data_IF_185527825535
#
_entry.id   IF_185527825535
#
_cell.length_a   1.000
_cell.length_b   1.000
_cell.length_c   1.000
_cell.angle_alpha   90.00
_cell.angle_beta   90.00
_cell.angle_gamma   90.00
#
_symmetry.space_group_name_H-M   'P 1'
#
loop_
_entity.id
_entity.type
_entity.pdbx_description
1 polymer ?
#
# COMPACT_ATOMS: atom_id res chain seq x y z
N UNK A 1 -13.21 0.21 -10.93
CA UNK A 1 -14.23 0.75 -11.07
C UNK A 1 -14.37 1.58 -9.99
N UNK A 2 -15.54 2.58 -10.22
CA UNK A 2 -15.83 3.56 -9.31
C UNK A 2 -17.88 3.32 -9.18
N UNK A 3 -18.59 3.23 -8.16
CA UNK A 3 -20.04 2.99 -8.10
C UNK A 3 -20.26 4.07 -7.30
N UNK A 4 -19.62 4.90 -6.74
CA UNK A 4 -20.52 6.35 -6.41
C UNK A 4 -20.23 7.47 -6.95
N UNK A 5 -21.12 8.38 -6.63
CA UNK A 5 -21.00 9.54 -7.35
C UNK A 5 -20.39 10.29 -6.46
N UNK A 6 -19.87 10.01 -5.45
CA UNK A 6 -19.11 11.28 -4.89
C UNK A 6 -17.96 12.01 -5.21
N UNK A 7 -17.32 12.31 -6.37
CA UNK A 7 -16.29 12.32 -7.50
C UNK A 7 -17.04 12.84 -8.64
N UNK A 8 -17.36 14.18 -8.74
CA UNK A 8 -18.01 14.86 -10.30
C UNK A 8 -16.65 15.54 -11.08
N UNK A 9 -16.22 15.22 -12.26
CA UNK A 9 -15.03 16.08 -12.96
C UNK A 9 -15.93 16.54 -14.11
N UNK A 10 -15.33 18.12 -14.42
CA UNK A 10 -15.36 18.97 -15.74
C UNK A 10 -13.79 18.84 -16.10
N UNK A 11 -14.17 18.68 -17.17
CA UNK A 11 -12.58 19.18 -17.62
C UNK A 11 -12.80 20.42 -18.93
N UNK A 12 -12.13 21.80 -18.56
CA UNK A 12 -11.61 23.13 -19.76
C UNK A 12 -10.97 22.71 -19.95
N UNK A 13 -10.74 22.70 -21.39
CA UNK A 13 -9.48 22.53 -22.34
C UNK A 13 -9.79 23.31 -22.80
N UNK A 14 -8.67 24.35 -23.36
CA UNK A 14 -7.99 25.17 -24.14
C UNK A 14 -6.10 24.71 -24.38
N UNK A 15 -6.16 24.57 -26.23
CA UNK A 15 -5.11 24.53 -26.51
C UNK A 15 -4.45 25.77 -27.32
N UNK A 16 -3.17 25.88 -26.27
CA UNK A 16 -2.92 26.83 -27.29
C UNK A 16 -1.46 26.50 -28.49
N UNK A 17 -1.58 26.98 -29.62
CA UNK A 17 -0.56 26.60 -30.29
C UNK A 17 0.44 27.34 -30.17
N UNK A 18 1.95 26.93 -30.21
CA UNK A 18 2.62 27.72 -29.88
C UNK A 18 3.49 27.45 -31.13
N UNK A 19 3.60 28.28 -32.46
CA UNK A 19 4.33 28.47 -33.56
C UNK A 19 5.16 29.26 -33.38
N UNK A 20 6.24 28.20 -33.63
CA UNK A 20 8.18 29.06 -33.05
C UNK A 20 8.39 29.79 -34.27
N UNK A 21 7.50 30.10 -35.64
CA UNK A 21 7.74 31.50 -36.22
C UNK A 21 6.97 32.23 -36.43
N UNK A 22 7.38 33.87 -35.89
CA UNK A 22 6.62 34.88 -36.13
C UNK A 22 5.43 35.24 -35.55
N UNK A 23 5.71 35.98 -35.05
CA UNK A 23 4.18 36.97 -34.34
C UNK A 23 3.12 36.50 -34.42
N UNK A 24 2.28 35.62 -34.88
CA UNK A 24 0.84 35.34 -34.11
C UNK A 24 0.84 33.81 -33.45
N UNK A 25 0.61 34.28 -32.32
CA UNK A 25 -0.05 32.86 -31.65
C UNK A 25 -1.59 33.06 -31.69
N UNK A 26 -1.87 32.21 -32.08
CA UNK A 26 -3.40 31.14 -32.41
C UNK A 26 -3.87 30.97 -31.24
N UNK A 27 -4.53 31.99 -30.27
CA UNK A 27 -5.34 31.15 -29.08
C UNK A 27 -6.79 30.55 -29.72
N UNK A 28 -6.83 29.08 -29.29
CA UNK A 28 -8.31 28.71 -29.81
C UNK A 28 -9.11 29.05 -28.51
N UNK A 29 -10.20 28.76 -28.89
CA UNK A 29 -11.27 28.96 -27.92
C UNK A 29 -11.42 27.95 -26.87
N UNK A 30 -11.99 27.94 -25.57
CA UNK A 30 -11.90 27.19 -24.63
C UNK A 30 -13.20 26.36 -25.02
N UNK A 31 -12.72 24.41 -24.86
CA UNK A 31 -13.71 23.82 -25.13
C UNK A 31 -14.38 23.00 -23.71
N UNK A 32 -15.21 23.18 -23.10
CA UNK A 32 -15.72 22.30 -21.80
C UNK A 32 -16.34 21.05 -21.97
N UNK A 33 -15.46 20.18 -21.78
CA UNK A 33 -16.31 18.48 -21.51
C UNK A 33 -17.28 17.91 -20.47
N UNK A 34 -18.09 17.79 -20.42
CA UNK A 34 -19.53 17.58 -19.40
C UNK A 34 -18.85 15.73 -19.48
N UNK A 35 -19.38 14.88 -18.21
CA UNK A 35 -20.03 14.05 -18.14
C UNK A 35 -18.63 12.44 -17.91
N UNK A 36 -17.53 13.01 -17.51
CA UNK A 36 -16.44 12.34 -17.17
C UNK A 36 -16.22 11.89 -15.95
N UNK A 37 -16.80 10.79 -15.55
CA UNK A 37 -16.86 9.49 -14.95
C UNK A 37 -15.74 9.05 -14.16
N UNK A 38 -14.69 8.87 -14.61
CA UNK A 38 -13.41 8.46 -14.13
C UNK A 38 -12.30 8.84 -14.93
N UNK A 39 -11.16 8.73 -13.90
CA UNK A 39 -9.80 9.39 -14.42
C UNK A 39 -9.42 9.14 -16.20
N UNK A 40 -9.63 7.64 -16.04
CA UNK A 40 -9.37 7.14 -17.53
C UNK A 40 -10.11 7.77 -18.61
N UNK A 41 -11.46 7.84 -18.58
CA UNK A 41 -12.63 9.20 -19.19
C UNK A 41 -11.96 9.95 -19.51
N UNK A 42 -11.71 10.92 -18.43
CA UNK A 42 -10.59 12.50 -19.01
C UNK A 42 -9.68 12.23 -19.43
N UNK A 43 -8.73 11.76 -19.24
CA UNK A 43 -7.45 11.11 -19.77
C UNK A 43 -7.96 11.18 -21.47
N UNK A 44 -8.56 10.11 -21.70
CA UNK A 44 -8.99 9.68 -23.10
C UNK A 44 -10.21 11.06 -23.78
N UNK A 45 -10.83 11.56 -23.17
CA UNK A 45 -11.60 12.80 -23.54
C UNK A 45 -10.85 13.95 -24.12
N UNK A 46 -9.33 14.00 -23.19
CA UNK A 46 -8.63 15.30 -23.43
C UNK A 46 -7.86 14.63 -24.44
N UNK A 47 -7.01 13.59 -24.69
CA UNK A 47 -6.41 13.14 -26.18
C UNK A 47 -7.34 13.61 -27.53
N UNK A 48 -8.42 12.60 -27.09
CA UNK A 48 -9.38 12.87 -28.30
C UNK A 48 -9.49 14.76 -28.63
N UNK A 49 -10.29 15.42 -28.17
CA UNK A 49 -10.16 17.02 -28.00
C UNK A 49 -9.08 17.45 -28.32
N UNK A 50 -7.67 16.43 -27.90
CA UNK A 50 -6.62 17.74 -28.38
C UNK A 50 -6.45 16.79 -29.78
N UNK A 51 -6.78 15.81 -30.12
CA UNK A 51 -6.38 15.32 -31.47
C UNK A 51 -7.42 16.32 -32.73
N UNK A 52 -8.85 16.25 -32.36
CA UNK A 52 -10.09 16.87 -32.83
C UNK A 52 -9.71 18.15 -33.18
N UNK A 53 -8.80 19.28 -32.07
CA UNK A 53 -8.70 20.48 -32.57
C UNK A 53 -7.43 21.16 -33.00
N UNK A 54 -6.62 20.08 -33.65
CA UNK A 54 -5.35 19.99 -34.20
C UNK A 54 -5.80 19.73 -35.47
N UNK A 55 -6.59 18.96 -35.73
CA UNK A 55 -7.25 18.15 -37.00
C UNK A 55 -7.75 19.43 -37.82
N UNK A 56 -8.74 20.25 -37.00
CA UNK A 56 -9.56 21.37 -37.68
C UNK A 56 -8.66 22.51 -37.76
N UNK A 57 -7.64 22.72 -37.02
CA UNK A 57 -6.51 23.66 -37.24
C UNK A 57 -5.91 23.62 -38.73
N UNK A 58 -5.08 22.13 -38.37
CA UNK A 58 -4.27 22.30 -39.76
C UNK A 58 -4.95 21.50 -41.06
N UNK A 59 -6.27 21.80 -40.77
CA UNK A 59 -7.57 21.60 -42.25
C UNK A 59 -7.65 23.13 -42.73
N UNK A 60 -7.35 24.06 -41.80
CA UNK A 60 -7.70 25.24 -41.84
C UNK A 60 -8.92 25.81 -41.48
N UNK A 61 -9.43 25.29 -40.40
CA UNK A 61 -10.81 25.09 -39.93
C UNK A 61 -10.98 25.50 -38.84
N UNK A 62 -10.10 26.27 -38.01
CA UNK A 62 -9.81 27.13 -37.21
C UNK A 62 -10.91 27.80 -36.84
N UNK A 63 -12.09 28.48 -37.63
CA UNK A 63 -13.08 29.06 -37.29
C UNK A 63 -13.95 28.28 -36.70
N UNK A 64 -14.15 26.65 -36.90
CA UNK A 64 -14.97 25.57 -36.24
C UNK A 64 -15.16 25.45 -34.87
N UNK A 65 -13.02 26.03 -34.46
CA UNK A 65 -12.77 25.61 -33.10
C UNK A 65 -13.59 27.20 -32.14
N UNK A 66 -14.81 26.90 -31.74
CA UNK A 66 -16.20 27.79 -31.19
C UNK A 66 -15.66 27.26 -29.61
N UNK A 67 -16.56 28.18 -28.87
CA UNK A 67 -16.39 28.15 -27.50
C UNK A 67 -17.94 27.25 -27.24
N UNK A 68 -17.83 26.58 -26.88
CA UNK A 68 -18.91 25.25 -26.67
C UNK A 68 -18.69 24.43 -25.41
N UNK A 69 -19.43 23.75 -24.93
CA UNK A 69 -19.99 22.36 -23.97
C UNK A 69 -20.27 21.36 -25.09
N UNK A 70 -19.26 20.24 -24.33
CA UNK A 70 -19.81 18.99 -25.27
C UNK A 70 -19.41 17.97 -24.44
N UNK A 71 -19.79 16.73 -24.48
CA UNK A 71 -20.40 15.59 -24.05
C UNK A 71 -19.36 14.91 -24.08
N UNK A 72 -18.89 14.10 -22.99
CA UNK A 72 -18.06 12.68 -23.32
C UNK A 72 -18.62 11.55 -23.58
N UNK A 73 -19.12 11.10 -24.81
CA UNK A 73 -19.49 9.65 -24.67
C UNK A 73 -18.75 8.68 -24.56
N UNK A 74 -19.03 7.64 -23.85
CA UNK A 74 -18.01 6.58 -23.39
C UNK A 74 -18.17 5.59 -24.63
N UNK A 75 -19.30 5.47 -24.95
CA UNK A 75 -19.63 4.20 -25.90
C UNK A 75 -18.81 4.22 -27.39
N UNK A 76 -19.26 5.57 -27.68
CA UNK A 76 -17.94 5.88 -29.27
C UNK A 76 -16.82 6.82 -28.63
N UNK A 77 -16.46 6.68 -27.36
CA UNK A 77 -15.27 7.22 -27.26
C UNK A 77 -14.79 8.42 -28.05
N UNK A 78 -15.70 9.54 -27.85
CA UNK A 78 -15.72 10.84 -28.90
C UNK A 78 -16.51 11.99 -27.80
N UNK A 79 -15.99 12.99 -28.39
CA UNK A 79 -16.70 13.97 -28.00
C UNK A 79 -18.00 14.81 -28.45
N UNK A 80 -19.14 14.91 -28.11
CA UNK A 80 -20.42 15.54 -28.99
C UNK A 80 -20.03 16.62 -28.47
N UNK A 81 -21.00 18.00 -29.41
CA UNK A 81 -20.99 19.39 -29.04
C UNK A 81 -22.80 19.19 -28.53
N UNK A 82 -22.99 19.86 -27.04
CA UNK A 82 -24.08 19.80 -26.42
C UNK A 82 -24.66 21.72 -26.65
N UNK A 83 -23.89 22.32 -26.53
CA UNK A 83 -24.26 23.87 -26.25
C UNK A 83 -23.26 24.63 -26.95
N UNK A 84 -23.36 25.36 -27.99
CA UNK A 84 -22.56 26.26 -28.22
C UNK A 84 -22.46 27.81 -27.33
N UNK A 85 -21.43 28.45 -26.98
CA UNK A 85 -21.39 29.51 -25.72
C UNK A 85 -22.17 30.74 -26.89
N UNK A 86 -23.20 31.44 -26.95
CA UNK A 86 -23.21 32.65 -27.59
C UNK A 86 -22.79 33.92 -26.59
N UNK A 87 -21.83 34.07 -25.64
CA UNK A 87 -21.19 34.62 -25.17
C UNK A 87 -21.05 34.35 -23.64
N UNK A 88 -20.59 35.64 -22.72
CA UNK A 88 -20.57 35.05 -21.47
C UNK A 88 -22.22 34.81 -20.30
N UNK A 89 -22.45 34.45 -19.82
CA UNK A 89 -23.85 34.34 -19.05
C UNK A 89 -23.59 35.36 -17.77
N UNK A 90 -24.49 36.38 -17.79
CA UNK A 90 -24.56 37.17 -16.93
C UNK A 90 -24.89 36.00 -15.93
N UNK A 91 -24.61 35.93 -14.82
CA UNK A 91 -25.05 35.43 -13.20
C UNK A 91 -25.57 36.24 -12.67
N UNK A 92 -25.48 37.80 -12.77
CA UNK A 92 -26.00 38.48 -11.61
C UNK A 92 -25.55 38.42 -10.04
N UNK A 93 -24.34 38.33 -9.50
CA UNK A 93 -23.79 38.03 -8.65
C UNK A 93 -23.93 38.92 -7.79
N UNK A 94 -24.89 38.78 -6.85
CA UNK A 94 -25.20 39.97 -5.69
C UNK A 94 -25.05 38.85 -3.93
N UNK A 95 -24.69 39.46 -3.13
CA UNK A 95 -24.95 38.75 -1.66
C UNK A 95 -25.95 38.58 -1.13
N UNK A 96 -26.23 36.80 -1.15
CA UNK A 96 -27.23 36.40 -0.36
C UNK A 96 -27.89 37.32 0.58
N UNK A 97 -28.86 37.96 0.86
CA UNK A 97 -29.42 38.74 1.37
C UNK A 97 -29.55 38.06 3.42
N UNK A 98 -30.31 36.31 2.87
CA UNK A 98 -30.92 35.92 3.77
C UNK A 98 -29.70 34.92 4.52
N UNK A 99 -28.74 34.96 3.98
CA UNK A 99 -27.83 34.65 4.62
C UNK A 99 -26.17 35.36 5.61
N UNK A 100 -26.40 35.78 6.49
CA UNK A 100 -25.32 36.35 7.35
C UNK A 100 -24.00 36.08 7.32
N UNK A 101 -23.08 37.11 6.67
CA UNK A 101 -21.72 36.82 6.51
C UNK A 101 -20.74 35.85 7.56
N UNK A 102 -20.17 34.63 7.14
CA UNK A 102 -19.86 33.57 7.44
C UNK A 102 -18.38 34.33 8.26
N UNK A 103 -17.75 34.73 9.89
CA UNK A 103 -16.71 35.19 10.31
C UNK A 103 -16.47 33.75 10.81
N UNK A 104 -14.73 33.40 10.08
CA UNK A 104 -14.12 32.38 10.60
C UNK A 104 -13.13 33.32 12.01
N UNK A 105 -13.23 32.69 13.26
CA UNK A 105 -12.28 33.36 13.99
C UNK A 105 -11.14 32.35 14.09
N UNK A 106 -9.62 33.05 14.40
CA UNK A 106 -8.52 32.34 14.83
C UNK A 106 -8.65 30.81 15.54
N UNK A 107 -9.02 31.25 16.46
CA UNK A 107 -9.21 30.15 17.27
C UNK A 107 -9.92 29.01 16.51
N UNK A 108 -10.70 29.15 15.57
CA UNK A 108 -11.54 27.63 14.58
C UNK A 108 -10.77 27.33 14.20
N UNK A 109 -9.64 28.34 13.35
CA UNK A 109 -9.11 27.68 11.86
C UNK A 109 -7.67 27.19 12.57
N UNK A 110 -7.26 27.47 13.82
CA UNK A 110 -6.18 26.97 14.69
C UNK A 110 -6.40 25.49 15.19
N UNK A 111 -7.74 25.30 15.40
CA UNK A 111 -8.52 24.34 15.68
C UNK A 111 -8.34 22.88 14.87
N UNK A 112 -8.80 23.58 13.67
CA UNK A 112 -8.66 22.92 12.39
C UNK A 112 -7.04 22.77 11.86
N UNK A 113 -6.11 23.64 11.91
CA UNK A 113 -5.25 23.31 11.88
C UNK A 113 -4.12 22.28 12.14
N UNK A 114 -5.09 21.96 13.85
CA UNK A 114 -3.86 21.29 14.54
C UNK A 114 -4.60 19.67 14.49
N UNK A 115 -5.95 19.68 14.08
CA UNK A 115 -6.51 18.36 13.81
C UNK A 115 -6.23 17.94 12.33
N UNK A 116 -5.59 18.60 11.72
CA UNK A 116 -5.18 18.26 10.39
C UNK A 116 -4.01 16.82 9.98
N UNK A 117 -4.32 15.58 9.33
CA UNK A 117 -3.48 14.77 9.48
C UNK A 117 -2.49 15.21 8.70
N UNK A 118 -1.50 14.41 8.57
CA UNK A 118 0.34 14.58 8.03
C UNK A 118 -0.41 14.39 6.30
N UNK A 119 -0.16 15.46 5.75
CA UNK A 119 -0.59 15.79 4.59
C UNK A 119 0.28 14.65 3.36
N UNK A 120 0.12 14.24 2.37
CA UNK A 120 0.39 13.00 1.39
C UNK A 120 1.91 13.50 1.37
N UNK A 121 2.16 14.85 0.95
CA UNK A 121 3.57 14.94 0.20
C UNK A 121 4.38 15.11 1.18
N UNK A 122 4.08 15.74 2.48
CA UNK A 122 5.09 15.51 3.90
C UNK A 122 5.46 14.14 3.96
N UNK A 123 4.58 13.28 3.60
CA UNK A 123 4.55 11.92 4.50
C UNK A 123 5.66 11.04 2.99
N UNK A 124 5.52 11.37 1.91
CA UNK A 124 6.13 11.31 0.57
C UNK A 124 7.54 11.46 1.25
N UNK A 125 8.10 12.55 1.42
CA UNK A 125 9.03 13.14 1.66
C UNK A 125 9.71 12.82 2.89
N UNK A 126 9.27 12.74 3.70
CA UNK A 126 9.37 11.80 4.84
C UNK A 126 10.01 10.55 4.73
N UNK A 127 9.18 9.36 3.73
CA UNK A 127 9.22 8.42 3.33
C UNK A 127 10.96 8.45 2.83
N UNK A 128 11.09 9.46 1.53
CA UNK A 128 12.20 9.42 0.92
C UNK A 128 13.20 9.64 1.73
N UNK A 129 13.32 10.67 2.56
CA UNK A 129 14.21 10.60 3.81
C UNK A 129 14.87 9.36 4.72
N UNK A 130 13.80 8.36 5.12
CA UNK A 130 14.40 7.04 5.56
C UNK A 130 14.88 6.13 4.43
N UNK A 131 15.15 6.60 3.16
CA UNK A 131 16.27 5.47 2.52
C UNK A 131 14.97 5.00 1.08
N UNK A 132 13.83 5.47 1.40
CA UNK A 132 13.19 4.40 0.27
C UNK A 132 12.99 5.35 -1.04
N UNK A 133 13.26 4.29 -2.27
CA UNK A 133 12.96 4.86 -3.30
C UNK A 133 11.34 5.43 -4.12
N UNK A 134 11.66 6.15 -4.83
CA UNK A 134 10.61 6.79 -4.98
C UNK A 134 9.16 6.09 -5.61
N UNK A 135 9.43 4.53 -6.00
CA UNK A 135 8.55 3.66 -6.12
C UNK A 135 8.15 3.17 -4.99
N UNK A 136 8.91 3.05 -4.07
CA UNK A 136 8.18 2.51 -2.88
C UNK A 136 7.39 2.88 -2.32
N UNK A 137 7.87 4.78 -2.45
CA UNK A 137 7.41 5.47 -1.24
C UNK A 137 5.74 6.18 -2.21
N UNK A 138 5.37 5.46 -3.26
CA UNK A 138 4.60 5.95 -3.88
C UNK A 138 3.49 4.81 -4.16
N UNK A 139 3.71 3.81 -3.83
CA UNK A 139 2.76 2.46 -3.14
C UNK A 139 2.56 2.40 -1.97
N UNK A 140 3.60 2.91 -0.61
CA UNK A 140 3.13 2.91 0.34
C UNK A 140 1.97 4.56 1.03
N UNK A 141 2.21 5.19 -0.12
CA UNK A 141 1.69 6.39 0.64
C UNK A 141 0.55 6.94 -0.65
N UNK A 142 -0.24 5.70 -1.33
CA UNK A 142 -1.08 5.73 -2.25
C UNK A 142 -2.49 5.29 -1.41
N UNK A 143 -2.39 4.43 -0.19
CA UNK A 143 -3.31 4.23 0.26
C UNK A 143 -3.13 4.43 2.37
N UNK A 144 -4.28 5.41 2.69
CA UNK A 144 -4.15 5.81 3.94
C UNK A 144 -3.92 4.34 4.91
N UNK A 145 -4.46 3.27 4.61
CA UNK A 145 -4.68 2.43 5.65
C UNK A 145 -3.22 1.93 5.50
N UNK A 146 -2.78 1.20 4.37
CA UNK A 146 -1.15 0.74 4.00
C UNK A 146 -0.02 1.79 4.41
N UNK A 147 -0.25 3.62 4.28
CA UNK A 147 0.75 3.68 5.11
C UNK A 147 0.61 4.24 6.58
N UNK A 148 -0.31 4.00 7.05
CA UNK A 148 -1.07 3.83 8.32
C UNK A 148 -0.01 2.78 9.75
N UNK A 149 -0.15 1.72 8.57
CA UNK A 149 0.08 -0.15 8.83
C UNK A 149 1.61 0.24 8.80
N UNK A 150 2.14 0.80 7.99
CA UNK A 150 3.65 1.01 7.54
C UNK A 150 4.13 1.85 9.07
N UNK A 151 3.75 2.58 8.97
CA UNK A 151 4.08 3.66 10.50
C UNK A 151 4.00 3.30 11.38
N UNK A 152 2.73 2.02 11.75
CA UNK A 152 2.70 1.41 12.76
C UNK A 152 3.97 0.71 13.07
N UNK A 153 4.28 -0.27 12.39
CA UNK A 153 5.47 -1.23 12.02
C UNK A 153 6.62 -0.87 12.09
N UNK A 154 7.18 0.01 11.38
CA UNK A 154 8.34 0.86 11.93
C UNK A 154 8.41 1.35 13.31
N UNK A 155 7.34 2.16 13.50
CA UNK A 155 7.31 2.61 15.50
C UNK A 155 8.04 1.28 16.16
N UNK A 156 7.49 -0.11 15.80
CA UNK A 156 7.89 -1.18 16.53
C UNK A 156 9.69 -1.80 16.09
N UNK A 157 10.41 -0.74 15.78
CA UNK A 157 11.77 -0.61 15.68
C UNK A 157 12.24 -1.54 14.32
N UNK A 158 10.88 -1.99 13.65
CA UNK A 158 11.36 -2.50 12.46
C UNK A 158 12.26 -2.31 11.27
N UNK A 159 13.11 -2.83 10.77
CA UNK A 159 14.14 -1.83 9.62
C UNK A 159 13.53 -1.58 8.30
N UNK A 160 13.19 -0.36 8.13
CA UNK A 160 12.63 0.46 7.35
C UNK A 160 12.38 -0.36 5.94
N UNK A 161 13.07 -0.57 4.98
CA UNK A 161 13.59 -1.40 4.22
C UNK A 161 12.78 -2.66 4.23
N UNK A 162 12.94 -3.21 4.95
CA UNK A 162 12.63 -4.69 5.36
C UNK A 162 10.95 -4.50 4.84
N UNK A 163 10.57 -3.77 6.26
CA UNK A 163 8.75 -3.67 6.09
C UNK A 163 8.68 -2.85 5.16
N UNK A 164 8.82 -2.12 4.26
CA UNK A 164 8.38 -1.88 2.82
C UNK A 164 8.43 -2.68 1.85
N UNK A 165 9.26 -3.50 1.70
CA UNK A 165 9.54 -5.37 1.15
C UNK A 165 8.32 -6.25 1.09
N UNK A 166 8.24 -6.46 2.79
CA UNK A 166 7.04 -7.49 2.78
C UNK A 166 6.01 -7.04 2.76
N UNK A 167 5.35 -5.89 3.03
CA UNK A 167 4.09 -5.27 3.20
C UNK A 167 3.92 -4.97 1.32
N UNK A 168 4.72 -4.60 0.08
CA UNK A 168 4.58 -4.34 -0.89
C UNK A 168 4.52 -5.79 -1.48
N UNK A 169 5.79 -6.49 -1.32
CA UNK A 169 5.36 -7.80 -2.00
C UNK A 169 4.44 -9.08 -1.37
N UNK A 170 5.15 -9.35 -0.49
CA UNK A 170 3.98 -10.64 0.40
C UNK A 170 3.00 -10.16 0.82
N UNK A 171 2.43 -9.22 1.68
CA UNK A 171 1.00 -8.59 1.97
C UNK A 171 0.53 -8.39 1.02
N UNK A 172 1.10 -7.43 -0.11
CA UNK A 172 0.19 -6.95 -1.39
C UNK A 172 -0.45 -8.27 -2.55
N UNK A 173 0.14 -9.56 -2.36
CA UNK A 173 0.02 -10.34 -2.65
C UNK A 173 -1.14 -11.32 -2.37
N UNK A 174 -0.80 -11.37 -1.19
CA UNK A 174 -1.88 -11.84 -0.06
C UNK A 174 -3.55 -11.03 -0.59
N UNK A 175 -3.30 -9.61 0.15
CA UNK A 175 -4.43 -9.04 -0.49
C UNK A 175 -5.44 -8.84 -1.53
N UNK A 176 -4.10 -9.25 -2.71
CA UNK A 176 -4.51 -9.40 -3.96
C UNK A 176 -5.42 -10.45 -4.73
N UNK A 177 -4.22 -11.80 -3.31
CA UNK A 177 -5.50 -13.21 -3.75
C UNK A 177 -6.69 -12.75 -3.23
N UNK A 178 -6.99 -12.74 -1.92
CA UNK A 178 -8.09 -12.85 -1.07
C UNK A 178 -8.74 -11.46 -1.62
N UNK A 179 -8.53 -10.63 -2.29
CA UNK A 179 -9.35 -9.28 -2.37
C UNK A 179 -9.96 -8.69 -0.54
N UNK A 180 -8.75 -8.53 0.28
CA UNK A 180 -9.00 -8.19 1.00
C UNK A 180 -8.00 -6.46 0.96
N UNK A 181 -8.60 -5.72 1.87
CA UNK A 181 -7.78 -4.41 2.24
C UNK A 181 -7.09 -4.59 3.32
N UNK A 182 -6.04 -4.05 3.97
CA UNK A 182 -5.34 -3.83 4.86
C UNK A 182 -5.50 -4.00 6.27
N UNK A 183 -6.71 -3.06 6.60
CA UNK A 183 -7.61 -3.11 7.51
C UNK A 183 -8.01 -4.69 7.41
N UNK A 184 -8.61 -5.22 6.84
CA UNK A 184 -9.18 -6.81 7.05
C UNK A 184 -8.75 -8.05 7.31
N UNK A 185 -6.99 -8.12 7.29
CA UNK A 185 -6.17 -8.81 7.37
C UNK A 185 -5.83 -8.69 8.70
N UNK A 186 -5.62 -9.75 9.59
CA UNK A 186 -5.22 -10.15 11.09
C UNK A 186 -3.84 -10.37 11.42
N UNK A 187 -3.11 -10.02 10.46
CA UNK A 187 -2.10 -9.80 10.84
C UNK A 187 -1.82 -7.73 11.31
N UNK A 188 -1.75 -8.01 12.41
CA UNK A 188 -1.15 -6.67 13.20
C UNK A 188 0.38 -6.12 12.68
N UNK A 189 0.51 -4.95 12.72
CA UNK A 189 2.11 -4.09 12.84
C UNK A 189 2.77 -4.51 14.05
N UNK A 190 2.03 -4.78 14.89
CA UNK A 190 3.24 -5.26 15.93
C UNK A 190 4.04 -6.51 15.63
N UNK A 191 3.06 -7.71 15.15
CA UNK A 191 3.43 -8.87 15.10
C UNK A 191 4.33 -8.64 13.73
N UNK A 192 3.99 -8.33 12.76
CA UNK A 192 5.00 -8.26 11.00
C UNK A 192 6.25 -7.10 11.98
N UNK A 193 6.28 -6.37 12.91
CA UNK A 193 7.46 -5.73 13.58
C UNK A 193 8.35 -6.76 14.64
N UNK A 194 7.75 -7.39 14.83
CA UNK A 194 8.58 -8.38 15.67
C UNK A 194 9.12 -9.40 15.02
N UNK A 195 8.04 -10.22 13.84
CA UNK A 195 8.57 -10.98 13.17
C UNK A 195 10.21 -10.69 11.98
N UNK A 196 10.03 -8.80 11.79
CA UNK A 196 11.25 -8.37 10.76
C UNK A 196 12.75 -8.25 11.38
N UNK A 197 12.16 -7.95 13.30
CA UNK A 197 13.28 -8.25 14.14
C UNK A 197 13.66 -9.58 14.83
N UNK A 198 12.95 -10.48 14.37
CA UNK A 198 13.35 -11.81 14.67
C UNK A 198 14.13 -12.05 13.58
N UNK A 199 14.11 -11.75 12.34
CA UNK A 199 14.81 -12.38 10.96
C UNK A 199 16.00 -11.51 11.10
N UNK A 200 15.78 -9.80 11.46
CA UNK A 200 17.71 -9.49 11.58
C UNK A 200 18.34 -9.92 12.58
N UNK A 201 17.69 -10.52 13.59
CA UNK A 201 18.59 -10.36 15.10
C UNK A 201 18.96 -12.09 14.38
N UNK A 202 18.58 -12.93 12.83
CA UNK A 202 19.32 -14.37 12.16
C UNK A 202 18.91 -15.57 13.41
N UNK A 203 17.47 -15.19 14.25
CA UNK A 203 17.07 -16.38 15.16
C UNK A 203 15.90 -16.88 14.22
N UNK A 204 15.27 -16.09 12.89
CA UNK A 204 14.47 -16.63 11.77
C UNK A 204 14.95 -16.29 10.65
N UNK A 205 15.28 -17.80 9.61
CA UNK A 205 15.55 -17.16 8.24
C UNK A 205 14.31 -16.83 7.58
N UNK A 206 14.40 -15.90 6.28
CA UNK A 206 13.74 -15.16 5.73
C UNK A 206 12.55 -15.93 4.83
N UNK A 207 13.17 -17.26 4.75
CA UNK A 207 11.86 -18.76 4.27
C UNK A 207 11.16 -18.70 5.37
N UNK A 208 12.03 -20.05 6.92
CA UNK A 208 10.86 -19.90 8.01
C UNK A 208 9.88 -18.72 7.53
N UNK A 209 9.96 -17.05 8.00
CA UNK A 209 9.55 -15.96 8.46
C UNK A 209 8.02 -15.92 7.17
N UNK A 210 8.44 -16.26 5.92
CA UNK A 210 7.27 -16.46 5.00
C UNK A 210 6.33 -17.68 5.33
N UNK A 211 6.63 -18.50 5.69
CA UNK A 211 5.83 -19.77 6.71
C UNK A 211 4.61 -19.38 7.78
N UNK A 212 6.05 -18.44 8.33
CA UNK A 212 5.20 -17.93 10.09
C UNK A 212 3.97 -16.82 9.32
N UNK A 213 3.95 -16.16 8.40
CA UNK A 213 3.46 -15.26 7.92
C UNK A 213 2.08 -15.73 7.40
N UNK A 214 2.24 -16.73 6.62
CA UNK A 214 1.10 -17.48 6.15
C UNK A 214 0.33 -17.80 7.74
N UNK A 215 1.16 -18.70 8.62
CA UNK A 215 0.56 -19.15 9.72
C UNK A 215 -0.25 -17.92 10.67
N UNK A 216 0.30 -16.84 10.57
CA UNK A 216 -0.22 -15.76 11.17
C UNK A 216 -1.83 -15.05 10.60
N UNK A 217 -1.65 -15.06 9.23
CA UNK A 217 -2.66 -14.49 8.62
C UNK A 217 -3.69 -15.45 7.95
N UNK A 218 -3.37 -16.64 7.76
CA UNK A 218 -3.97 -18.12 7.29
C UNK A 218 -4.69 -18.71 8.31
N UNK A 219 -4.84 -18.28 9.83
CA UNK A 219 -5.87 -18.38 10.69
C UNK A 219 -7.10 -18.18 10.62
N UNK A 220 -7.45 -18.27 9.38
CA UNK A 220 -8.89 -18.97 8.99
C UNK A 220 -9.40 -20.47 9.66
N UNK A 221 -10.29 -20.00 10.69
CA UNK A 221 -11.21 -21.32 11.05
C UNK A 221 -11.05 -22.70 10.46
N UNK A 222 -11.39 -22.39 9.24
CA UNK A 222 -11.36 -23.80 8.39
C UNK A 222 -10.66 -24.45 8.01
N UNK A 223 -9.50 -24.64 8.42
CA UNK A 223 -8.53 -25.83 8.70
C UNK A 223 -8.53 -26.41 9.65
N UNK A 224 -8.68 -25.76 11.06
CA UNK A 224 -8.54 -26.42 12.25
C UNK A 224 -8.95 -27.74 12.76
N UNK A 225 -10.36 -28.17 11.93
CA UNK A 225 -10.46 -30.01 12.11
C UNK A 225 -9.73 -30.57 11.00
N UNK A 226 -8.95 -30.30 10.32
CA UNK A 226 -8.27 -31.15 9.73
C UNK A 226 -7.01 -31.49 10.22
N UNK A 227 -6.38 -30.27 10.70
CA UNK A 227 -5.00 -30.07 11.34
C UNK A 227 -5.22 -31.19 12.62
N UNK A 228 -6.02 -30.72 13.52
CA UNK A 228 -6.39 -31.05 15.04
C UNK A 228 -6.88 -32.86 14.58
N UNK A 229 -7.49 -33.10 13.52
CA UNK A 229 -7.66 -34.56 13.21
C UNK A 229 -6.63 -35.17 12.68
N UNK A 230 -5.41 -34.71 11.76
CA UNK A 230 -4.32 -35.55 11.82
C UNK A 230 -3.22 -35.28 12.99
N UNK A 231 -3.36 -34.26 13.66
CA UNK A 231 -2.61 -34.47 14.42
C UNK A 231 -3.16 -35.86 15.99
N UNK A 232 -4.19 -35.74 15.97
CA UNK A 232 -5.02 -36.70 16.94
C UNK A 232 -4.87 -38.18 16.32
N UNK A 233 -5.29 -38.40 15.18
CA UNK A 233 -5.00 -39.67 14.34
C UNK A 233 -3.06 -40.08 14.08
N UNK A 234 -2.30 -38.93 14.16
CA UNK A 234 -0.86 -39.28 14.11
C UNK A 234 -0.71 -39.83 16.04
N UNK A 235 -1.41 -39.20 17.19
CA UNK A 235 -1.13 -39.37 18.61
C UNK A 235 -2.10 -40.81 18.68
N UNK A 236 -2.79 -41.20 17.89
CA UNK A 236 -3.63 -41.98 18.57
C UNK A 236 -2.90 -43.66 18.26
N UNK A 237 -2.79 -42.80 16.65
CA UNK A 237 -1.43 -44.55 15.72
C UNK A 237 -0.29 -44.62 16.83
N UNK A 238 0.14 -43.50 17.01
CA UNK A 238 1.33 -43.68 18.10
C UNK A 238 1.34 -44.40 19.15
N UNK A 239 -0.03 -43.83 20.18
CA UNK A 239 -0.11 -44.83 21.25
C UNK A 239 -0.98 -46.34 21.34
N UNK A 240 -1.35 -46.66 19.96
CA UNK A 240 -1.61 -47.65 19.56
C UNK A 240 -0.57 -48.89 19.36
N UNK A 241 0.71 -47.94 18.56
CA UNK A 241 2.04 -48.59 17.96
C UNK A 241 2.94 -49.23 19.37
N UNK A 242 2.62 -48.29 20.69
CA UNK A 242 3.14 -48.42 21.95
C UNK A 242 2.46 -49.29 22.90
N UNK A 243 1.11 -49.91 22.53
CA UNK A 243 0.33 -50.87 23.14
C UNK A 243 0.24 -51.56 23.04
N UNK A 244 0.10 -51.87 21.63
CA UNK A 244 0.39 -53.21 20.77
C UNK A 244 1.81 -53.94 21.10
N UNK A 245 2.44 -53.43 21.14
CA UNK A 245 4.41 -53.94 21.09
C UNK A 245 4.59 -54.44 20.20
N UNK A 246 4.41 -54.05 18.99
CA UNK A 246 5.17 -53.90 17.58
C UNK A 246 6.37 -53.84 17.82
N UNK A 247 6.74 -52.57 18.27
CA UNK A 247 8.66 -51.99 17.77
C UNK A 247 9.70 -52.43 18.86
N UNK A 248 9.57 -53.45 18.67
CA UNK A 248 10.92 -54.33 20.06
C UNK A 248 12.00 -53.74 19.42
N UNK A 249 12.91 -52.55 20.67
CA UNK A 249 14.05 -51.76 20.49
C UNK A 249 15.29 -53.05 20.14
N UNK A 250 15.77 -52.84 19.18
CA UNK A 250 17.31 -53.52 18.55
C UNK A 250 18.12 -52.93 19.34
N UNK A 251 18.42 -53.26 20.61
CA UNK A 251 19.51 -53.59 21.36
C UNK A 251 20.83 -54.52 20.91
N UNK A 252 21.77 -54.14 19.86
CA UNK A 252 23.16 -54.67 19.90
C UNK A 252 23.76 -53.83 18.33
N UNK A 253 24.95 -53.16 19.01
CA UNK A 253 26.06 -53.07 18.12
C UNK A 253 26.69 -52.12 19.08
N UNK A 254 27.63 -52.50 20.02
CA UNK A 254 28.27 -51.47 21.07
C UNK A 254 29.46 -52.47 21.88
N UNK A 255 29.61 -53.23 21.24
CA UNK A 255 30.21 -54.47 22.46
C UNK A 255 31.73 -54.70 21.35
N UNK A 256 32.71 -53.62 21.03
CA UNK A 256 34.30 -54.19 20.73
C UNK A 256 34.74 -52.39 20.76
N UNK A 257 35.38 -52.13 21.82
CA UNK A 257 36.58 -50.98 21.82
C UNK A 257 37.20 -51.75 22.91
N UNK A 258 38.47 -51.91 23.00
CA UNK A 258 39.47 -52.02 23.80
C UNK A 258 39.79 -51.28 25.03
N UNK A 259 40.18 -51.18 26.17
CA UNK A 259 40.27 -50.41 27.32
C UNK A 259 41.40 -49.62 27.32
N UNK A 260 40.57 -48.39 27.96
CA UNK A 260 42.04 -47.06 28.03
C UNK A 260 43.05 -47.34 29.23
N UNK A 261 43.80 -46.41 29.10
CA UNK A 261 45.10 -45.79 30.05
C UNK A 261 45.12 -44.64 30.30
N UNK A 262 45.15 -44.36 31.38
CA UNK A 262 45.34 -42.84 31.48
C UNK A 262 46.55 -42.40 31.94
N UNK A 263 46.33 -40.91 31.81
CA UNK A 263 47.27 -39.63 32.01
C UNK A 263 48.30 -38.73 30.90
N UNK A 264 47.73 -38.15 30.64
CA UNK A 264 48.85 -36.70 31.02
C UNK A 264 48.29 -35.22 30.83
N UNK A 265 48.78 -34.17 31.30
CA UNK A 265 48.31 -32.57 31.90
C UNK A 265 47.96 -31.77 30.79
N UNK A 266 47.66 -31.04 30.50
CA UNK A 266 47.71 -29.21 30.45
C UNK A 266 47.92 -28.14 29.38
N UNK A 267 47.44 -27.15 29.52
CA UNK A 267 46.86 -25.79 30.61
C UNK A 267 45.93 -25.64 29.80
N UNK A 268 45.46 -24.56 30.62
CA UNK A 268 44.29 -23.22 30.25
C UNK A 268 44.83 -21.40 30.10
N UNK A 269 44.35 -20.56 29.39
CA UNK A 269 43.59 -19.53 30.05
C UNK A 269 42.58 -18.78 29.34
N UNK A 270 42.34 -17.42 29.67
CA UNK A 270 41.77 -17.03 31.08
C UNK A 270 40.28 -16.46 30.85
N UNK A 271 39.82 -15.75 32.07
CA UNK A 271 38.98 -15.22 32.13
C UNK A 271 38.26 -13.44 32.40
N UNK A 272 36.91 -13.37 32.19
CA UNK A 272 36.02 -11.76 32.73
C UNK A 272 36.29 -10.54 31.94
N UNK A 273 35.19 -9.76 32.25
CA UNK A 273 34.05 -9.63 33.11
C UNK A 273 32.40 -8.75 32.77
N UNK A 274 31.66 -8.97 33.74
CA UNK A 274 30.21 -9.09 33.76
C UNK A 274 29.44 -9.71 33.14
N UNK A 275 28.92 -10.41 33.30
CA UNK A 275 27.44 -10.84 33.57
C UNK A 275 26.79 -11.14 35.00
N UNK A 276 27.12 -10.26 35.56
CA UNK A 276 26.37 -10.28 36.78
C UNK A 276 24.42 -9.56 36.82
N UNK A 277 23.88 -10.10 36.51
CA UNK A 277 22.50 -9.88 36.89
C UNK A 277 21.45 -10.32 37.14
N UNK A 278 21.59 -11.84 36.65
CA UNK A 278 20.50 -12.91 36.32
C UNK A 278 20.81 -13.73 37.77
N UNK A 279 20.65 -13.19 38.81
CA UNK A 279 20.65 -14.30 40.18
C UNK A 279 19.72 -13.93 41.20
N UNK A 280 18.65 -13.15 40.64
CA UNK A 280 17.57 -13.02 41.75
C UNK A 280 16.18 -13.24 41.43
N UNK A 281 16.11 -14.64 41.40
CA UNK A 281 14.11 -14.81 41.25
C UNK A 281 14.30 -16.70 41.81
N UNK A 282 14.74 -17.40 42.62
CA UNK A 282 14.89 -18.18 43.24
C UNK A 282 15.65 -18.52 44.61
N UNK A 283 14.93 -17.78 45.69
CA UNK A 283 15.01 -18.20 46.63
C UNK A 283 13.85 -18.02 47.73
#
# INVERSE_FOLDING_TARGET
MREDASNRFQSSQCIRFLLTSCLYTVKLLQVEIKNLNSFSSVSRAIDFEISRQVQLHSQGQADQIVQETRLWEEGAQKTITMRKKEGLSDYRYFPEPDIPGVTLSEEYVDGIRSSLPELPEIKRRRYENMGLSMQDVLFLANDINVAEFFDATIANAADVKLAANWIMGDIAAYMKNEKLSISEIKLTPLELGELIASIKGGTISGKIGKEVKLFIIGISWTYLPFYVLVVAICWDVLVIYLEVGVLKPKTSYLQSLPPYHPTQHLPPPPPHPQLAHIKKLAN
#
